data_IF_336306845568
#
_entry.id   IF_336306845568
#
_cell.length_a   1.000
_cell.length_b   1.000
_cell.length_c   1.000
_cell.angle_alpha   90.00
_cell.angle_beta   90.00
_cell.angle_gamma   90.00
#
_symmetry.space_group_name_H-M   'P 1'
#
loop_
_entity.id
_entity.type
_entity.pdbx_description
1 polymer ?
#
# COMPACT_ATOMS: atom_id res chain seq x y z
N UNK A 1 -6.24 -7.51 -17.78
CA UNK A 1 -5.15 -7.34 -16.45
C UNK A 1 -5.67 -7.39 -15.15
N UNK A 2 -7.23 -7.81 -14.72
CA UNK A 2 -7.42 -8.04 -13.60
C UNK A 2 -7.42 -9.51 -13.20
N UNK A 3 -7.80 -10.41 -14.19
CA UNK A 3 -7.94 -12.27 -14.02
C UNK A 3 -6.16 -12.63 -13.75
N UNK A 4 -5.75 -12.28 -14.66
CA UNK A 4 -3.86 -12.76 -14.45
C UNK A 4 -3.59 -12.19 -13.29
N UNK A 5 -3.63 -11.49 -12.61
CA UNK A 5 -3.11 -10.26 -11.22
C UNK A 5 -4.05 -11.43 -10.09
N UNK A 6 -4.99 -11.61 -10.13
CA UNK A 6 -6.34 -11.90 -9.43
C UNK A 6 -5.51 -13.91 -9.05
N UNK A 7 -5.29 -14.33 -10.21
CA UNK A 7 -4.70 -15.53 -9.77
C UNK A 7 -3.07 -15.58 -9.47
N UNK A 8 -2.50 -15.04 -10.25
CA UNK A 8 -1.03 -15.06 -9.33
C UNK A 8 -1.12 -14.59 -7.37
N UNK A 9 -2.14 -13.63 -7.21
CA UNK A 9 -2.40 -13.24 -6.03
C UNK A 9 -3.36 -14.53 -5.24
N UNK A 10 -3.81 -15.41 -6.28
CA UNK A 10 -4.39 -15.89 -5.32
C UNK A 10 -3.19 -17.56 -5.07
N UNK A 11 -2.37 -18.04 -5.68
CA UNK A 11 -1.72 -18.69 -5.89
C UNK A 11 0.11 -17.96 -5.17
N UNK A 12 0.31 -17.33 -4.88
CA UNK A 12 1.34 -16.84 -4.08
C UNK A 12 0.94 -16.98 -2.77
N UNK A 13 2.10 -17.10 -1.82
CA UNK A 13 2.24 -17.48 -0.53
C UNK A 13 2.31 -15.95 0.19
N UNK A 14 3.33 -15.00 -0.55
CA UNK A 14 3.82 -13.81 -0.56
C UNK A 14 4.31 -12.92 -1.89
N UNK A 15 4.50 -11.72 -1.60
CA UNK A 15 4.69 -10.77 -2.65
C UNK A 15 5.85 -10.21 -1.91
N UNK A 16 6.60 -9.96 -3.51
CA UNK A 16 7.98 -9.58 -3.24
C UNK A 16 8.79 -8.59 -4.11
N UNK A 17 8.95 -7.15 -3.93
CA UNK A 17 9.39 -5.89 -4.92
C UNK A 17 10.90 -6.28 -5.06
N UNK A 18 11.49 -6.15 -6.09
CA UNK A 18 12.59 -6.08 -6.13
C UNK A 18 12.90 -4.28 -6.84
N UNK A 19 13.57 -3.70 -7.03
CA UNK A 19 13.89 -2.13 -7.11
C UNK A 19 13.04 -2.17 -8.80
N UNK A 20 12.38 -1.40 -9.07
CA UNK A 20 11.91 -1.14 -10.46
C UNK A 20 11.47 0.36 -10.66
N UNK A 21 10.63 0.55 -12.07
CA UNK A 21 10.30 1.78 -11.96
C UNK A 21 8.97 1.94 -11.85
N UNK A 22 8.02 2.35 -12.58
CA UNK A 22 6.30 2.76 -12.44
C UNK A 22 5.73 1.29 -12.57
N UNK A 23 6.11 0.62 -13.14
CA UNK A 23 5.59 -1.07 -13.63
C UNK A 23 5.32 -1.86 -12.09
N UNK A 24 6.23 -1.95 -11.33
CA UNK A 24 6.86 -2.86 -9.85
C UNK A 24 6.01 -1.41 -8.79
N UNK A 25 6.19 -0.67 -9.08
CA UNK A 25 5.35 0.44 -7.90
C UNK A 25 3.43 0.44 -8.14
N UNK A 26 3.26 0.21 -9.09
CA UNK A 26 1.87 0.05 -9.45
C UNK A 26 1.47 -1.41 -8.88
N UNK A 27 2.26 -1.98 -9.28
CA UNK A 27 1.87 -3.95 -8.58
C UNK A 27 1.90 -3.87 -7.12
N UNK A 28 2.74 -3.17 -7.07
CA UNK A 28 3.50 -3.18 -4.85
C UNK A 28 2.23 -2.49 -4.40
N UNK A 29 2.04 -1.12 -4.63
CA UNK A 29 0.83 -0.14 -4.29
C UNK A 29 -0.40 -0.86 -4.36
N UNK A 30 -1.12 -1.57 -5.65
CA UNK A 30 -2.13 -2.45 -5.87
C UNK A 30 -2.13 -3.54 -4.61
N UNK A 31 -1.06 -4.27 -4.78
CA UNK A 31 -1.33 -5.24 -3.41
C UNK A 31 -1.37 -4.95 -1.74
N UNK A 32 -0.38 -3.59 -1.99
CA UNK A 32 -0.29 -2.99 -0.36
C UNK A 32 -2.18 -2.45 -0.11
N UNK A 33 -2.73 -2.45 -1.42
CA UNK A 33 -4.28 -1.34 -0.74
C UNK A 33 -4.96 -2.94 -0.46
N UNK A 34 -4.91 -4.20 -1.52
CA UNK A 34 -5.72 -5.40 -1.42
C UNK A 34 -5.32 -5.91 0.20
N UNK A 35 -4.63 -6.00 0.16
CA UNK A 35 -4.36 -5.87 1.82
C UNK A 35 -4.76 -4.99 2.88
N UNK A 36 -4.37 -3.81 2.67
CA UNK A 36 -5.08 -2.76 3.59
C UNK A 36 -6.67 -3.03 4.02
N UNK A 37 -7.80 -3.35 2.51
CA UNK A 37 -8.73 -3.68 2.11
C UNK A 37 -9.21 -5.54 3.13
N UNK A 38 -8.86 -5.68 3.83
CA UNK A 38 -8.67 -7.34 4.00
C UNK A 38 -8.81 -8.25 3.01
N UNK A 39 -8.55 -8.00 1.63
CA UNK A 39 -9.07 -8.83 0.93
C UNK A 39 -8.02 -10.24 1.03
N UNK A 40 -6.81 -10.18 1.39
CA UNK A 40 -6.05 -11.00 1.67
C UNK A 40 -4.91 -10.81 2.74
N UNK A 41 -4.38 -11.46 3.94
CA UNK A 41 -3.20 -11.44 4.87
C UNK A 41 -1.97 -11.76 4.18
N UNK A 42 -1.76 -11.92 2.85
CA UNK A 42 -0.20 -12.16 2.42
C UNK A 42 0.98 -11.16 3.07
N UNK A 43 1.83 -11.28 3.53
CA UNK A 43 3.34 -10.53 3.25
C UNK A 43 3.70 -9.86 2.29
N UNK A 44 3.95 -8.72 2.29
CA UNK A 44 4.60 -7.69 0.96
C UNK A 44 6.20 -7.01 1.39
N UNK A 45 6.73 -8.10 1.02
CA UNK A 45 8.21 -7.75 0.59
C UNK A 45 8.55 -6.71 0.11
N UNK A 46 9.46 -5.76 0.20
CA UNK A 46 10.81 -5.18 -0.32
C UNK A 46 11.99 -5.34 -0.13
N UNK A 47 12.70 -6.01 -1.24
CA UNK A 47 14.06 -6.05 -1.30
C UNK A 47 15.12 -4.68 -1.61
N UNK A 48 15.55 -4.19 0.06
CA UNK A 48 15.76 -2.99 -0.26
C UNK A 48 17.22 -2.69 -0.55
N UNK A 49 18.06 -3.08 -1.92
CA UNK A 49 19.34 -3.17 -2.41
C UNK A 49 19.83 -1.79 -2.29
N UNK A 50 20.60 -1.49 -1.58
CA UNK A 50 21.67 -0.17 -1.33
C UNK A 50 20.59 1.12 -1.21
N UNK A 51 19.30 0.36 -0.21
CA UNK A 51 18.42 1.68 -0.07
C UNK A 51 17.50 2.37 -1.13
N UNK A 52 17.36 1.29 -2.10
CA UNK A 52 16.44 2.17 -2.96
C UNK A 52 15.08 2.30 -2.58
N UNK A 53 14.55 1.82 -1.66
CA UNK A 53 13.19 2.09 -1.24
C UNK A 53 13.21 3.06 -0.15
N UNK A 54 13.98 3.36 0.18
CA UNK A 54 14.24 4.30 1.72
C UNK A 54 13.39 5.65 1.26
N UNK A 55 13.10 5.93 0.31
CA UNK A 55 12.39 7.09 -0.12
C UNK A 55 11.19 7.19 0.12
N UNK A 56 10.95 6.08 -0.23
CA UNK A 56 9.45 5.51 -1.03
C UNK A 56 9.09 5.07 0.89
N UNK A 57 9.50 4.57 1.79
CA UNK A 57 9.51 4.18 3.27
C UNK A 57 9.04 5.74 3.72
N UNK A 58 9.96 6.65 3.56
CA UNK A 58 10.13 7.98 4.14
C UNK A 58 8.51 8.61 3.75
N UNK A 59 8.20 8.32 2.84
CA UNK A 59 6.98 8.92 1.89
C UNK A 59 6.15 8.29 2.90
N UNK A 60 5.88 6.95 2.71
CA UNK A 60 4.72 6.04 3.68
C UNK A 60 4.47 6.50 5.13
N UNK A 61 5.57 6.79 5.75
CA UNK A 61 5.89 6.99 7.07
C UNK A 61 5.16 8.71 7.52
N UNK A 62 5.73 9.27 6.61
CA UNK A 62 4.72 11.27 6.31
C UNK A 62 3.28 10.78 6.37
N UNK A 63 2.94 9.24 5.49
CA UNK A 63 1.68 9.76 4.92
C UNK A 63 0.92 8.62 6.03
N UNK A 64 1.84 8.48 6.81
CA UNK A 64 0.83 7.52 8.63
C UNK A 64 0.85 8.69 9.58
N UNK A 65 1.94 9.82 9.79
CA UNK A 65 1.65 10.83 10.44
C UNK A 65 1.01 11.48 10.25
N UNK A 66 0.52 11.77 8.72
CA UNK A 66 -0.25 12.70 8.22
C UNK A 66 -1.67 12.60 8.23
N UNK A 67 -1.85 10.68 8.82
CA UNK A 67 -3.27 9.89 9.38
C UNK A 67 -3.86 9.90 7.40
N UNK A 68 -3.44 9.34 6.56
CA UNK A 68 -3.84 9.08 5.21
C UNK A 68 -3.56 7.38 5.23
N UNK A 69 -2.97 6.79 6.52
CA UNK A 69 -2.38 5.35 6.76
C UNK A 69 -2.16 4.97 7.70
N UNK A 70 -3.21 4.15 7.98
CA UNK A 70 -3.42 3.63 9.49
C UNK A 70 -2.28 3.56 9.84
N UNK A 71 -1.82 3.65 11.03
CA UNK A 71 -0.34 3.16 11.56
C UNK A 71 -0.11 1.19 11.83
N UNK A 72 -1.47 0.86 11.49
CA UNK A 72 -1.54 -1.01 11.36
C UNK A 72 -1.52 -0.93 9.34
N UNK A 73 -1.95 -0.87 9.23
CA UNK A 73 -1.33 -0.72 7.46
C UNK A 73 -0.20 -1.20 7.39
N UNK A 74 0.53 0.26 8.01
CA UNK A 74 2.30 0.13 7.89
C UNK A 74 3.02 -1.17 7.66
N UNK A 75 2.62 -1.63 8.59
CA UNK A 75 2.78 -3.19 9.09
C UNK A 75 2.63 -4.12 8.05
N UNK A 76 1.68 -3.75 7.01
CA UNK A 76 1.76 -4.54 5.79
C UNK A 76 3.28 -4.88 4.71
N UNK A 77 4.12 -3.63 5.16
CA UNK A 77 5.58 -3.89 4.28
C UNK A 77 6.54 -4.36 5.12
N UNK A 78 6.99 -5.46 4.86
CA UNK A 78 8.10 -6.31 5.21
C UNK A 78 9.19 -5.97 4.63
N UNK A 79 10.30 -5.24 5.14
CA UNK A 79 11.57 -4.81 4.27
C UNK A 79 12.90 -5.17 4.96
N UNK A 80 13.51 -5.37 3.47
CA UNK A 80 15.13 -6.51 4.55
C UNK A 80 16.30 -5.67 3.62
N UNK A 81 17.37 -6.29 3.26
CA UNK A 81 18.56 -5.44 2.24
C UNK A 81 18.85 -6.47 1.57
N UNK A 82 18.59 -8.15 1.99
CA UNK A 82 19.05 -9.01 2.03
C UNK A 82 18.08 -10.45 1.47
N UNK A 83 18.13 -11.00 0.10
CA UNK A 83 17.25 -11.64 -0.23
C UNK A 83 16.61 -13.00 0.77
N UNK A 84 17.66 -13.15 1.77
CA UNK A 84 18.22 -14.52 2.70
C UNK A 84 16.84 -14.16 3.89
N UNK A 85 17.37 -12.31 4.57
CA UNK A 85 16.77 -11.97 5.28
C UNK A 85 15.16 -11.67 5.23
N UNK A 86 14.88 -11.18 3.72
CA UNK A 86 13.56 -11.27 3.77
C UNK A 86 12.89 -12.39 3.67
N UNK A 87 13.41 -13.27 2.95
CA UNK A 87 12.13 -14.61 3.26
C UNK A 87 12.08 -14.66 4.82
N UNK A 88 13.46 -14.96 5.60
CA UNK A 88 13.00 -15.00 7.16
C UNK A 88 12.22 -14.29 7.79
N UNK A 89 11.82 -13.00 7.46
CA UNK A 89 10.65 -11.96 8.03
C UNK A 89 9.58 -12.29 7.46
N UNK A 90 9.50 -13.09 6.37
CA UNK A 90 8.51 -13.11 5.70
C UNK A 90 7.47 -14.42 6.43
N UNK A 91 8.47 -15.75 6.60
CA UNK A 91 7.86 -16.52 7.62
C UNK A 91 7.11 -16.46 8.51
N UNK A 92 8.06 -15.52 9.35
CA UNK A 92 7.84 -15.15 10.76
C UNK A 92 6.45 -13.53 10.61
N UNK A 93 6.02 -13.72 9.32
CA UNK A 93 5.44 -12.57 9.50
C UNK A 93 3.78 -13.08 9.57
N UNK A 94 3.21 -12.00 10.59
CA UNK A 94 1.53 -12.50 11.23
C UNK A 94 0.87 -11.15 10.87
N UNK A 95 -0.34 -11.20 10.14
CA UNK A 95 -1.31 -10.20 10.13
C UNK A 95 -1.69 -9.54 11.52
N UNK A 96 -1.32 -8.12 11.51
CA UNK A 96 -1.79 -7.13 12.19
C UNK A 96 -2.19 -5.58 12.10
N UNK A 97 -3.09 -6.04 10.50
CA UNK A 97 -3.44 -4.60 10.50
C UNK A 97 -4.89 -4.82 10.44
N UNK A 98 -5.48 -3.94 11.28
CA UNK A 98 -6.93 -3.78 11.27
C UNK A 98 -8.07 -2.92 9.97
N UNK A 99 -8.72 -4.37 9.71
CA UNK A 99 -9.46 -3.86 8.48
C UNK A 99 -10.42 -2.78 7.83
N UNK A 100 -9.73 -1.66 7.50
CA UNK A 100 -9.99 -0.48 7.37
C UNK A 100 -11.80 -0.03 6.89
N UNK A 101 -12.17 -1.07 6.43
CA UNK A 101 -13.80 -1.26 5.82
C UNK A 101 -14.50 -2.52 6.66
N UNK A 102 -15.76 -1.98 7.69
CA UNK A 102 -16.60 -3.10 8.67
C UNK A 102 -17.26 -3.57 6.86
N UNK A 103 -17.65 -5.04 7.08
CA UNK A 103 -18.59 -6.07 6.26
C UNK A 103 -19.36 -5.06 5.50
N UNK A 104 -19.75 -3.61 5.94
CA UNK A 104 -21.26 -3.42 5.65
C UNK A 104 -21.21 -1.86 4.41
N UNK A 105 -21.54 -2.44 3.02
CA UNK A 105 -22.69 -1.20 2.67
C UNK A 105 -21.80 -0.16 1.77
N UNK A 106 -21.51 -0.32 0.85
CA UNK A 106 -21.05 0.95 -0.29
C UNK A 106 -22.50 1.79 -0.12
N UNK A 107 -22.41 3.25 0.68
CA UNK A 107 -23.15 4.55 0.66
C UNK A 107 -22.03 5.82 0.49
N UNK A 108 -22.08 6.13 -0.93
CA UNK A 108 -22.23 7.60 -1.52
C UNK A 108 -22.25 8.30 -0.12
N UNK A 109 -21.36 9.58 0.04
CA UNK A 109 -21.50 10.82 0.39
C UNK A 109 -20.47 11.68 0.37
N UNK A 110 -20.11 12.83 0.06
CA UNK A 110 -19.24 13.67 -0.09
C UNK A 110 -18.83 14.40 1.24
N UNK A 111 -17.19 14.64 0.77
CA UNK A 111 -17.10 16.37 1.38
C UNK A 111 -15.53 15.89 2.17
N UNK A 112 -14.31 16.72 1.78
CA UNK A 112 -13.42 17.65 2.67
C UNK A 112 -13.13 18.42 1.62
N UNK A 113 -13.31 19.64 1.57
CA UNK A 113 -12.74 20.70 1.46
C UNK A 113 -11.49 21.07 1.86
N UNK A 114 -10.28 21.28 1.81
CA UNK A 114 -9.19 22.60 1.61
C UNK A 114 -7.58 22.01 1.40
N UNK A 115 -7.29 22.67 0.09
CA UNK A 115 -5.82 23.03 -0.06
C UNK A 115 -6.48 23.28 -1.68
N UNK A 116 -6.43 24.94 -1.97
CA UNK A 116 -6.26 25.73 -3.01
C UNK A 116 -4.79 25.63 -3.80
N UNK A 117 -4.19 24.43 -4.42
CA UNK A 117 -3.66 24.48 -5.37
C UNK A 117 -3.73 25.64 -6.60
N UNK A 118 -2.82 26.30 -6.86
CA UNK A 118 -2.80 26.91 -8.04
C UNK A 118 -3.21 26.44 -9.37
N UNK A 119 -3.97 27.33 -9.96
CA UNK A 119 -4.89 26.47 -11.30
C UNK A 119 -3.88 25.83 -11.96
N UNK A 120 -4.10 25.00 -12.53
CA UNK A 120 -3.63 23.87 -13.43
C UNK A 120 -4.25 23.75 -14.61
N UNK A 121 -3.34 23.80 -15.62
CA UNK A 121 -4.23 24.01 -17.21
C UNK A 121 -5.35 23.29 -17.45
N UNK A 122 -6.40 23.16 -18.11
CA UNK A 122 -7.51 22.78 -18.81
C UNK A 122 -6.88 21.17 -19.07
N UNK A 123 -7.17 20.35 -18.81
CA UNK A 123 -6.87 18.55 -18.82
C UNK A 123 -6.72 18.21 -17.75
N UNK A 124 -6.33 18.78 -16.48
CA UNK A 124 -5.38 18.26 -15.44
C UNK A 124 -6.88 17.34 -14.57
N UNK A 125 -6.58 16.23 -14.40
CA UNK A 125 -7.04 14.97 -13.73
C UNK A 125 -6.71 15.57 -11.98
N UNK A 126 -7.42 15.49 -11.05
CA UNK A 126 -6.77 15.75 -9.74
C UNK A 126 -6.84 14.39 -9.11
N UNK A 127 -6.28 13.65 -8.49
CA UNK A 127 -6.57 12.41 -7.71
C UNK A 127 -7.35 12.89 -6.09
N UNK A 128 -8.21 12.60 -5.81
CA UNK A 128 -8.49 13.07 -4.12
C UNK A 128 -7.46 12.24 -3.16
N UNK A 129 -7.26 13.70 -2.42
CA UNK A 129 -6.78 12.78 -1.10
C UNK A 129 -7.89 12.41 -0.23
N UNK A 130 -7.40 11.55 0.09
CA UNK A 130 -8.48 10.51 0.78
C UNK A 130 -7.99 10.25 2.41
N UNK A 131 -7.80 10.02 3.19
CA UNK A 131 -7.62 10.44 4.46
C UNK A 131 -8.42 8.76 5.15
N UNK A 132 -7.67 8.39 5.59
CA UNK A 132 -7.99 7.02 6.21
C UNK A 132 -8.91 7.16 7.50
N UNK A 133 -10.16 6.66 7.33
CA UNK A 133 -10.83 7.14 8.48
C UNK A 133 -10.41 7.00 9.60
N UNK A 134 -10.25 8.43 10.42
CA UNK A 134 -10.46 7.62 12.18
C UNK A 134 -11.89 7.86 12.50
N UNK A 135 -12.50 6.29 12.76
CA UNK A 135 -13.78 6.17 13.17
C UNK A 135 -13.70 5.67 14.34
#
# INVERSE_FOLDING_TARGET
MHQRKAEMARQSDAFIALPGGYGTLEELLEVITWAQLGIHDKPVGLLNVDGYYNALLCFIDNAVDEGFIKPTARHIIVLAPTPKELLDKLEEYSPRHEEVVPRTKWETTEQLSCCKIPALKEGTVILPAQRGSML
#
